data_IF_623103148007
#
_entry.id   IF_623103148007
#
_cell.length_a   1.000
_cell.length_b   1.000
_cell.length_c   1.000
_cell.angle_alpha   90.00
_cell.angle_beta   90.00
_cell.angle_gamma   90.00
#
_symmetry.space_group_name_H-M   'P 1'
#
loop_
_entity.id
_entity.type
_entity.pdbx_description
1 polymer ?
#
# COMPACT_ATOMS: atom_id res chain seq x y z
N UNK A 1 4.77 -27.80 38.95
CA UNK A 1 4.12 -26.31 39.12
C UNK A 1 5.65 -25.66 38.68
N UNK A 2 6.32 -25.39 38.53
CA UNK A 2 7.24 -24.21 38.14
C UNK A 2 7.20 -24.92 36.48
N UNK A 3 7.39 -25.71 36.03
CA UNK A 3 7.36 -25.94 34.56
C UNK A 3 6.26 -25.87 33.71
N UNK A 4 4.94 -25.84 34.72
CA UNK A 4 3.70 -25.32 33.94
C UNK A 4 3.78 -23.67 34.07
N UNK A 5 4.58 -22.82 34.88
CA UNK A 5 4.26 -21.31 34.74
C UNK A 5 5.50 -21.21 34.02
N UNK A 6 6.53 -22.00 33.02
CA UNK A 6 6.78 -21.14 32.41
C UNK A 6 6.53 -21.93 31.26
N UNK A 7 5.77 -22.78 30.59
CA UNK A 7 4.95 -23.34 29.46
C UNK A 7 3.77 -21.90 29.33
N UNK A 8 3.11 -21.34 30.65
CA UNK A 8 2.40 -20.34 29.93
C UNK A 8 2.84 -19.32 29.98
N UNK A 9 3.92 -18.68 30.57
CA UNK A 9 4.64 -17.52 30.26
C UNK A 9 5.38 -17.25 28.57
N UNK A 10 5.41 -18.71 28.28
CA UNK A 10 6.09 -18.84 26.47
C UNK A 10 5.34 -18.43 25.86
N UNK A 11 3.62 -19.29 26.16
CA UNK A 11 2.60 -18.99 25.20
C UNK A 11 2.13 -17.74 25.39
N UNK A 12 2.00 -17.02 26.14
CA UNK A 12 1.43 -15.69 26.32
C UNK A 12 2.49 -14.70 26.26
N UNK A 13 3.90 -15.13 25.89
CA UNK A 13 4.79 -14.00 25.45
C UNK A 13 4.55 -14.53 23.76
N UNK A 14 4.56 -15.37 23.13
CA UNK A 14 3.90 -15.81 21.81
C UNK A 14 2.81 -15.26 21.00
N UNK A 15 1.67 -15.54 21.97
CA UNK A 15 0.55 -15.14 21.49
C UNK A 15 0.26 -13.36 21.16
N UNK A 16 1.00 -12.66 21.81
CA UNK A 16 1.08 -11.49 21.69
C UNK A 16 1.60 -10.78 20.47
N UNK A 17 1.50 -11.69 19.23
CA UNK A 17 2.72 -10.83 18.38
C UNK A 17 2.11 -11.15 17.14
N UNK A 18 0.69 -11.94 17.32
CA UNK A 18 -0.24 -11.88 15.86
C UNK A 18 -0.95 -10.73 15.50
N UNK A 19 -0.44 -9.40 15.12
CA UNK A 19 -1.28 -8.50 14.90
C UNK A 19 -0.78 -8.62 13.22
N UNK A 20 -2.17 -8.87 12.64
CA UNK A 20 -2.64 -8.82 11.19
C UNK A 20 -2.02 -7.39 10.64
N UNK A 21 -1.11 -7.27 9.61
CA UNK A 21 -1.11 -6.17 8.93
C UNK A 21 -1.87 -6.18 7.91
N UNK A 22 -3.08 -5.17 8.37
CA UNK A 22 -4.20 -4.60 7.39
C UNK A 22 -3.78 -3.36 7.19
N UNK A 23 -3.51 -3.45 5.81
CA UNK A 23 -3.23 -2.62 4.11
C UNK A 23 -4.30 -1.52 4.44
N UNK A 24 -4.53 -0.74 4.78
CA UNK A 24 -5.69 0.49 5.10
C UNK A 24 -5.16 1.73 3.99
N UNK A 25 -4.16 1.51 3.25
CA UNK A 25 -3.88 2.27 2.04
C UNK A 25 -4.99 2.53 0.75
N UNK A 26 -5.64 3.31 0.56
CA UNK A 26 -6.48 3.49 -0.78
C UNK A 26 -5.08 3.44 -2.15
N UNK A 27 -5.96 2.13 -2.77
CA UNK A 27 -5.02 1.86 -3.87
C UNK A 27 -5.52 2.31 -5.09
N UNK A 28 -4.76 2.51 -5.72
CA UNK A 28 -5.08 3.91 -6.88
C UNK A 28 -4.18 2.84 -8.13
N UNK A 29 -5.03 3.13 -9.25
CA UNK A 29 -4.12 2.01 -10.73
C UNK A 29 -4.46 3.27 -11.79
N UNK A 30 -3.10 3.78 -12.04
CA UNK A 30 -3.19 4.18 -13.39
C UNK A 30 -3.21 4.29 -14.45
N UNK A 31 -4.11 3.88 -15.73
CA UNK A 31 -3.95 3.46 -17.04
C UNK A 31 -3.44 4.72 -17.87
N UNK A 32 -2.59 4.94 -18.68
CA UNK A 32 -1.74 5.46 -18.88
C UNK A 32 -1.29 5.62 -20.51
N UNK A 33 -0.94 6.37 -21.30
CA UNK A 33 -0.29 6.79 -22.43
C UNK A 33 0.87 7.47 -22.52
N UNK A 34 2.36 6.72 -22.73
CA UNK A 34 3.79 7.45 -22.51
C UNK A 34 3.05 9.36 -23.37
N UNK A 35 2.88 9.45 -24.29
CA UNK A 35 2.65 10.56 -25.08
C UNK A 35 1.91 11.22 -25.23
N UNK A 36 0.62 10.58 -24.15
CA UNK A 36 -0.74 11.52 -24.51
C UNK A 36 -0.68 12.85 -23.82
N UNK A 37 -1.39 13.82 -24.41
CA UNK A 37 -0.71 14.89 -23.44
C UNK A 37 -1.69 15.17 -22.24
N UNK A 38 -3.42 14.30 -22.17
CA UNK A 38 -4.01 14.70 -21.23
C UNK A 38 -3.05 13.50 -19.81
N UNK A 39 -2.97 12.16 -20.51
CA UNK A 39 -2.40 11.88 -19.02
C UNK A 39 -1.01 12.12 -18.62
N UNK A 40 -0.25 12.84 -19.65
CA UNK A 40 1.32 13.61 -18.58
C UNK A 40 0.31 14.91 -17.62
N UNK A 41 -0.55 15.43 -18.43
CA UNK A 41 -1.13 16.53 -17.52
C UNK A 41 -1.34 15.96 -16.05
N UNK A 42 -2.60 15.03 -16.33
CA UNK A 42 -2.82 14.46 -14.79
C UNK A 42 -2.06 13.94 -13.94
N UNK A 43 -1.03 13.17 -14.67
CA UNK A 43 0.12 12.88 -13.81
C UNK A 43 0.82 13.79 -12.79
N UNK A 44 0.77 14.78 -14.12
CA UNK A 44 2.09 15.77 -13.04
C UNK A 44 1.04 16.77 -12.65
N UNK A 45 -0.04 17.33 -12.64
CA UNK A 45 -0.97 18.39 -12.18
C UNK A 45 -2.05 17.88 -11.08
N UNK A 46 -2.10 16.35 -11.08
CA UNK A 46 -3.44 16.03 -10.33
C UNK A 46 -2.67 14.85 -9.46
N UNK A 47 -1.41 13.79 -9.84
CA UNK A 47 -1.84 12.64 -9.27
C UNK A 47 -0.68 13.35 -8.68
N UNK A 48 0.12 13.50 -8.65
CA UNK A 48 1.62 13.92 -8.36
C UNK A 48 1.58 14.87 -6.75
N UNK A 49 1.01 15.69 -6.72
CA UNK A 49 0.40 16.36 -5.19
C UNK A 49 -0.35 15.28 -4.78
N UNK A 50 -1.25 14.95 -5.10
CA UNK A 50 -2.02 14.13 -4.30
C UNK A 50 -1.14 12.94 -3.56
N UNK A 51 -0.13 12.18 -4.35
CA UNK A 51 0.75 11.38 -4.16
C UNK A 51 1.53 11.38 -2.58
N UNK A 52 2.11 12.79 -2.99
CA UNK A 52 2.93 13.78 -2.24
C UNK A 52 2.53 14.22 -0.76
N UNK A 53 1.60 14.86 -0.91
CA UNK A 53 0.61 15.14 0.48
C UNK A 53 -0.26 14.17 1.31
N UNK A 54 -0.46 12.61 0.33
CA UNK A 54 -1.32 11.48 0.97
C UNK A 54 0.53 10.73 1.19
N UNK A 55 1.26 10.75 1.40
CA UNK A 55 2.34 10.03 1.33
C UNK A 55 2.14 8.94 2.27
N UNK A 56 2.19 7.73 2.12
CA UNK A 56 2.20 6.39 2.73
C UNK A 56 0.81 6.02 3.30
N UNK A 57 -0.20 6.95 2.75
CA UNK A 57 -1.99 6.64 3.04
C UNK A 57 -2.14 5.86 1.54
N UNK A 58 -1.68 6.27 -0.01
CA UNK A 58 -2.15 6.23 -1.24
C UNK A 58 -0.95 4.83 -1.44
N UNK A 59 -1.10 4.34 -2.41
CA UNK A 59 -0.61 2.97 -3.25
C UNK A 59 -0.86 3.05 -4.62
N UNK A 60 0.20 3.77 -5.42
CA UNK A 60 -0.09 4.29 -6.62
C UNK A 60 0.45 3.43 -7.87
N UNK A 61 -0.28 2.45 -8.53
CA UNK A 61 0.10 2.01 -9.72
C UNK A 61 -0.11 2.62 -10.85
N UNK A 62 1.44 2.61 -11.57
CA UNK A 62 1.11 2.57 -12.95
C UNK A 62 1.29 1.60 -14.37
N UNK A 63 -0.04 1.91 -14.87
CA UNK A 63 -0.22 0.88 -15.77
C UNK A 63 0.31 1.44 -17.40
N UNK A 64 0.99 1.49 -18.23
CA UNK A 64 1.03 1.89 -19.69
C UNK A 64 0.20 0.92 -19.99
N UNK A 65 -1.04 1.43 -20.72
CA UNK A 65 -2.10 0.82 -21.64
C UNK A 65 -1.63 0.88 -22.70
N UNK A 66 -1.44 2.11 -23.66
CA UNK A 66 -0.91 2.27 -24.77
C UNK A 66 -2.83 2.37 -25.55
N UNK A 67 -2.64 2.80 -26.35
CA UNK A 67 -4.01 2.67 -27.73
C UNK A 67 -3.29 1.59 -28.78
N UNK A 68 -3.51 0.24 -27.79
CA UNK A 68 -3.77 -1.03 -28.78
C UNK A 68 -4.96 -1.41 -29.91
N UNK A 69 -4.69 -0.54 -31.02
CA UNK A 69 -5.73 -0.27 -31.72
C UNK A 69 -5.03 0.15 -33.03
#
# INVERSE_FOLDING_TARGET
MRSLLVLFVLTVLCGVHAKGKHDDKVKIAVYYESLCPDSKKFITSQLAPVWRDFRGQVKVKMVPYGKAT
#
